data_IF_538189335634
#
_entry.id   IF_538189335634
#
_cell.length_a   1.000
_cell.length_b   1.000
_cell.length_c   1.000
_cell.angle_alpha   90.00
_cell.angle_beta   90.00
_cell.angle_gamma   90.00
#
_symmetry.space_group_name_H-M   'P 1'
#
loop_
_entity.id
_entity.type
_entity.pdbx_description
1 polymer ?
#
# COMPACT_ATOMS: atom_id res chain seq x y z
N UNK A 1 7.52 3.54 -0.38
CA UNK A 1 6.88 4.08 0.32
C UNK A 1 7.39 4.53 1.35
N UNK A 2 6.75 5.27 2.68
CA UNK A 2 6.71 5.45 3.78
C UNK A 2 5.61 5.80 4.59
N UNK A 3 5.25 4.78 5.25
CA UNK A 3 4.31 4.66 6.41
C UNK A 3 4.22 4.96 8.12
N UNK A 4 3.61 5.47 8.80
CA UNK A 4 4.00 5.90 10.04
C UNK A 4 2.84 4.44 10.29
N UNK A 5 3.58 3.46 11.59
CA UNK A 5 2.51 2.48 12.04
C UNK A 5 2.70 2.55 13.90
N UNK A 6 1.70 2.83 14.22
CA UNK A 6 1.69 2.79 15.52
C UNK A 6 1.49 1.26 16.50
N UNK A 7 2.63 1.23 17.45
CA UNK A 7 2.34 -0.31 18.36
C UNK A 7 1.60 -0.08 19.12
N UNK A 8 1.03 -1.41 19.48
CA UNK A 8 -0.16 -1.47 20.48
C UNK A 8 0.67 -1.20 21.89
N UNK A 9 1.87 -0.74 21.93
CA UNK A 9 2.47 0.30 22.85
C UNK A 9 2.26 1.53 23.16
N UNK A 10 1.99 1.94 21.96
CA UNK A 10 2.02 3.71 22.03
C UNK A 10 3.49 4.21 20.97
N UNK A 11 4.34 3.68 20.99
CA UNK A 11 5.68 3.78 20.12
C UNK A 11 5.25 3.81 18.81
N UNK A 12 5.74 4.97 17.76
CA UNK A 12 5.20 5.16 16.79
C UNK A 12 6.94 4.45 15.84
N UNK A 13 6.73 3.95 14.61
CA UNK A 13 7.50 3.14 13.96
C UNK A 13 7.38 3.93 12.34
N UNK A 14 8.52 4.15 11.69
CA UNK A 14 8.32 4.88 10.35
C UNK A 14 8.68 3.69 9.86
N UNK A 15 7.90 3.04 8.97
CA UNK A 15 8.18 1.44 7.34
C UNK A 15 8.53 2.38 6.46
N UNK A 16 9.33 1.69 6.32
CA UNK A 16 9.86 2.68 4.57
C UNK A 16 10.06 1.35 3.84
N UNK A 17 9.28 1.04 2.96
CA UNK A 17 9.17 0.18 1.72
C UNK A 17 10.03 0.61 0.29
N UNK A 18 11.04 0.17 0.22
CA UNK A 18 11.32 0.41 -1.39
C UNK A 18 11.62 -1.07 -2.33
N UNK A 19 10.85 -0.91 -2.98
CA UNK A 19 11.06 -1.85 -3.89
C UNK A 19 12.15 -2.38 -4.87
N UNK A 20 13.08 -3.44 -5.19
CA UNK A 20 14.25 -3.11 -5.62
C UNK A 20 15.20 -3.06 -4.79
N UNK A 21 15.05 -2.58 -3.41
CA UNK A 21 16.74 -2.39 -2.70
C UNK A 21 16.04 -3.66 -1.55
N UNK A 22 17.52 -3.97 -0.98
CA UNK A 22 18.27 -5.14 -0.15
C UNK A 22 18.08 -4.25 1.21
N UNK A 23 17.85 -5.04 2.23
CA UNK A 23 17.40 -4.23 3.69
C UNK A 23 18.73 -3.57 3.93
N UNK A 24 19.93 -4.11 3.94
CA UNK A 24 21.35 -3.48 3.73
C UNK A 24 21.64 -2.50 3.21
N UNK A 25 21.35 -2.22 2.07
CA UNK A 25 21.25 -0.73 1.22
C UNK A 25 20.45 0.03 1.67
N UNK A 26 19.36 -0.36 2.36
CA UNK A 26 17.63 0.82 2.89
C UNK A 26 18.86 1.08 4.06
N UNK A 27 19.23 0.11 4.70
CA UNK A 27 19.68 0.21 5.96
C UNK A 27 20.77 1.42 5.95
N UNK A 28 22.09 1.46 4.97
CA UNK A 28 23.10 2.47 4.74
C UNK A 28 22.26 3.63 4.14
N UNK A 29 21.20 3.67 3.23
CA UNK A 29 20.21 4.77 2.82
C UNK A 29 19.77 5.81 4.49
N UNK A 30 19.75 4.89 5.04
CA UNK A 30 18.38 5.13 6.51
C UNK A 30 19.77 5.50 7.95
N UNK A 31 20.69 5.12 7.67
CA UNK A 31 22.25 5.12 8.54
C UNK A 31 22.74 6.39 8.34
N UNK A 32 22.86 7.21 6.85
CA UNK A 32 23.54 8.03 6.70
C UNK A 32 22.67 9.24 6.65
N UNK A 33 22.62 9.58 7.75
CA UNK A 33 22.13 10.93 8.16
C UNK A 33 22.34 12.33 7.42
N UNK A 34 21.68 12.27 6.28
CA UNK A 34 22.10 13.35 5.18
C UNK A 34 22.44 14.50 5.90
N UNK A 35 24.30 15.01 5.60
CA UNK A 35 24.45 16.17 6.19
C UNK A 35 23.87 17.07 5.50
N UNK A 36 22.95 18.27 6.03
CA UNK A 36 22.32 19.41 5.73
C UNK A 36 23.10 20.51 6.16
N UNK A 37 23.27 21.34 4.89
CA UNK A 37 23.67 22.74 5.47
C UNK A 37 23.36 24.04 4.18
N UNK A 38 23.21 25.30 4.95
CA UNK A 38 22.36 25.93 4.37
C UNK A 38 23.37 27.30 4.05
N UNK A 39 23.39 27.61 3.16
CA UNK A 39 24.42 29.14 2.55
C UNK A 39 23.51 30.09 1.95
N UNK A 40 24.18 31.33 2.55
CA UNK A 40 23.77 32.68 1.78
C UNK A 40 24.84 32.72 0.91
N UNK A 41 24.26 32.94 -0.70
CA UNK A 41 25.35 33.24 -1.63
C UNK A 41 24.74 34.61 -2.16
N UNK A 42 25.35 35.25 -1.92
CA UNK A 42 25.04 36.85 -2.43
C UNK A 42 26.25 37.55 -2.83
N UNK A 43 26.06 38.63 -3.90
CA UNK A 43 26.96 39.45 -4.34
C UNK A 43 27.88 40.20 -3.55
N UNK A 44 29.16 40.48 -3.25
CA UNK A 44 30.29 41.22 -2.69
C UNK A 44 30.42 41.95 -3.31
N UNK A 45 31.19 42.97 -2.83
CA UNK A 45 31.59 44.54 -3.18
C UNK A 45 32.29 44.34 -4.66
N UNK A 46 33.05 43.75 -4.61
CA UNK A 46 33.91 43.27 -5.94
C UNK A 46 33.53 42.48 -6.81
N UNK A 47 32.00 42.14 -6.75
CA UNK A 47 31.09 41.96 -7.96
C UNK A 47 31.44 40.00 -8.06
N UNK A 48 32.19 39.49 -7.35
CA UNK A 48 31.77 38.07 -7.31
C UNK A 48 30.93 37.80 -6.61
N UNK A 49 30.53 36.18 -6.31
CA UNK A 49 29.77 35.29 -5.34
C UNK A 49 30.51 34.91 -4.33
N UNK A 50 29.87 35.27 -2.66
CA UNK A 50 30.46 34.97 -1.74
C UNK A 50 29.20 33.94 -1.65
N UNK A 51 29.95 32.84 -0.82
CA UNK A 51 29.28 31.70 -0.33
C UNK A 51 29.08 31.41 1.24
N UNK A 52 28.50 32.09 1.94
CA UNK A 52 28.61 31.88 3.05
C UNK A 52 27.67 30.67 3.80
N UNK A 53 28.84 29.91 4.45
CA UNK A 53 27.70 28.89 5.50
C UNK A 53 26.75 29.20 6.68
N UNK A 54 25.47 29.34 6.73
CA UNK A 54 24.68 29.57 8.10
C UNK A 54 23.76 28.84 8.78
N UNK A 55 23.41 27.90 8.35
CA UNK A 55 23.16 26.70 8.75
C UNK A 55 23.62 25.74 8.80
N UNK A 56 24.37 24.54 9.56
CA UNK A 56 25.03 23.53 9.89
C UNK A 56 23.34 22.13 10.13
N UNK A 57 24.00 20.53 9.68
CA UNK A 57 23.20 20.12 10.12
C UNK A 57 22.61 19.53 12.14
N UNK A 58 23.73 19.99 12.70
CA UNK A 58 23.48 20.23 14.38
C UNK A 58 22.43 21.38 14.98
N UNK A 59 22.33 22.82 14.00
CA UNK A 59 21.40 23.87 13.98
C UNK A 59 19.82 23.51 14.02
N UNK A 60 19.60 22.56 13.44
CA UNK A 60 18.12 22.34 13.25
C UNK A 60 17.32 21.41 14.47
N UNK A 61 16.47 21.77 14.94
CA UNK A 61 15.71 21.72 16.24
C UNK A 61 14.45 20.26 15.86
N UNK A 62 14.21 20.58 14.71
CA UNK A 62 13.17 19.87 14.04
C UNK A 62 13.49 20.15 12.63
N UNK A 63 12.97 19.08 11.29
CA UNK A 63 12.60 18.88 10.37
C UNK A 63 11.74 17.95 10.11
N UNK A 64 10.44 19.04 9.42
CA UNK A 64 9.20 17.84 9.76
C UNK A 64 8.82 17.49 7.79
N UNK A 65 8.05 16.65 7.77
CA UNK A 65 8.00 16.06 6.67
C UNK A 65 7.56 16.87 5.59
N UNK A 66 7.33 16.90 4.37
CA UNK A 66 7.42 17.98 3.38
C UNK A 66 5.35 17.79 3.72
N UNK A 67 4.74 19.56 3.35
CA UNK A 67 3.70 19.31 3.44
C UNK A 67 3.37 19.77 2.10
N UNK A 68 1.71 19.70 1.76
CA UNK A 68 1.37 20.04 0.60
C UNK A 68 0.51 21.61 0.88
N UNK A 69 0.24 22.69 0.02
CA UNK A 69 -0.02 23.92 0.22
C UNK A 69 -0.28 24.07 -1.21
N UNK A 70 -1.50 24.93 -1.44
CA UNK A 70 -1.95 25.32 -2.54
C UNK A 70 -1.10 25.94 -3.87
N UNK A 71 0.09 26.00 -3.25
CA UNK A 71 1.53 27.09 -3.87
C UNK A 71 2.42 25.86 -4.16
N UNK A 72 2.51 24.86 -3.73
CA UNK A 72 3.27 24.04 -3.55
C UNK A 72 3.50 22.79 -2.64
N UNK A 73 4.76 22.26 -2.81
CA UNK A 73 5.09 21.29 -1.71
C UNK A 73 6.34 22.23 -0.23
N UNK A 74 5.89 22.37 1.02
CA UNK A 74 7.07 22.64 1.38
C UNK A 74 7.49 21.68 2.77
N UNK A 75 8.87 22.03 3.44
CA UNK A 75 9.36 21.68 4.04
C UNK A 75 8.96 22.51 5.84
N UNK A 76 8.76 22.40 7.28
CA UNK A 76 8.39 22.99 7.60
C UNK A 76 9.71 22.84 8.36
N UNK A 77 10.84 23.62 9.08
CA UNK A 77 11.38 23.32 9.63
C UNK A 77 11.71 24.68 10.75
N UNK A 78 11.84 23.91 11.98
CA UNK A 78 12.57 24.89 12.65
C UNK A 78 13.97 24.82 13.64
N UNK A 79 14.50 26.02 14.06
CA UNK A 79 16.09 26.04 14.36
C UNK A 79 16.23 25.86 16.02
N UNK A 80 16.86 25.77 16.47
CA UNK A 80 17.44 26.00 18.20
C UNK A 80 17.34 27.25 18.63
N UNK A 81 16.86 27.47 19.53
CA UNK A 81 16.85 29.17 20.12
C UNK A 81 18.14 29.73 19.91
N UNK A 82 18.92 29.35 20.61
CA UNK A 82 20.18 29.62 20.44
C UNK A 82 20.82 29.53 19.77
N UNK A 83 20.58 29.52 18.29
CA UNK A 83 20.96 29.60 17.24
C UNK A 83 19.93 30.78 16.00
N UNK A 84 18.84 31.10 16.78
CA UNK A 84 18.26 31.64 15.82
C UNK A 84 18.50 33.36 15.60
N UNK A 85 18.96 33.63 16.86
CA UNK A 85 19.36 35.09 16.97
C UNK A 85 20.52 35.66 15.94
N UNK A 86 21.46 34.36 16.14
CA UNK A 86 23.04 34.60 14.91
C UNK A 86 22.12 34.53 13.50
N UNK A 87 21.63 33.23 13.39
CA UNK A 87 21.14 33.19 12.02
C UNK A 87 20.28 34.42 11.65
N UNK A 88 19.48 34.81 12.01
CA UNK A 88 18.93 36.35 11.86
C UNK A 88 19.78 37.62 11.50
N UNK A 89 20.54 37.39 12.77
CA UNK A 89 21.39 38.43 12.39
C UNK A 89 22.33 38.86 10.46
N UNK A 90 22.79 37.15 10.58
CA UNK A 90 23.76 36.72 9.47
C UNK A 90 22.67 36.91 8.58
N UNK A 91 21.69 36.76 7.93
CA UNK A 91 20.34 37.15 7.25
C UNK A 91 20.10 38.58 7.21
N UNK A 92 19.88 39.23 8.10
CA UNK A 92 20.32 40.67 7.77
C UNK A 92 21.46 41.62 7.57
N UNK A 93 22.36 40.82 7.65
CA UNK A 93 23.81 40.97 7.47
C UNK A 93 24.03 40.94 6.08
N UNK A 94 23.71 39.49 5.46
CA UNK A 94 23.90 39.31 3.87
C UNK A 94 22.61 39.89 3.51
N UNK A 95 21.62 40.65 3.62
CA UNK A 95 20.90 41.67 3.14
C UNK A 95 19.61 40.50 2.40
N UNK A 96 19.37 39.59 3.41
CA UNK A 96 17.86 38.66 3.09
C UNK A 96 16.84 39.54 4.14
N UNK A 97 17.00 40.50 4.60
CA UNK A 97 15.82 41.33 5.13
C UNK A 97 14.45 42.35 4.63
N UNK A 98 14.78 41.60 2.89
CA UNK A 98 13.46 41.95 2.05
C UNK A 98 13.56 41.06 1.07
N UNK A 99 12.33 41.08 0.56
CA UNK A 99 12.21 40.14 -0.54
C UNK A 99 13.45 39.78 -1.38
N UNK A 100 14.09 38.85 -2.20
CA UNK A 100 15.00 38.39 -3.10
C UNK A 100 14.41 37.61 -4.06
N UNK A 101 15.10 37.73 -5.19
CA UNK A 101 14.71 37.03 -6.56
C UNK A 101 16.46 36.47 -6.70
N UNK A 102 16.36 35.01 -6.74
CA UNK A 102 17.19 33.90 -7.15
C UNK A 102 17.51 33.59 -8.47
N UNK A 103 18.35 33.49 -9.09
CA UNK A 103 18.93 32.77 -10.26
C UNK A 103 20.11 32.23 -10.27
N UNK A 104 20.11 31.21 -9.20
CA UNK A 104 21.35 29.94 -9.22
C UNK A 104 21.90 29.60 -10.67
N UNK A 105 22.76 29.65 -10.71
CA UNK A 105 23.24 28.79 -11.85
C UNK A 105 24.30 27.33 -11.24
N UNK A 106 23.97 26.42 -11.26
CA UNK A 106 24.65 25.46 -10.50
C UNK A 106 26.16 24.90 -11.32
N UNK A 107 25.64 25.13 -12.20
CA UNK A 107 27.57 24.49 -13.44
C UNK A 107 28.56 25.80 -13.04
N UNK A 108 27.86 26.85 -12.92
CA UNK A 108 28.85 27.89 -12.62
C UNK A 108 28.13 29.09 -11.68
N UNK A 109 28.31 28.92 -10.23
CA UNK A 109 27.84 29.70 -9.08
C UNK A 109 28.42 31.21 -9.68
N UNK A 110 29.59 31.33 -9.65
CA UNK A 110 29.53 32.69 -10.60
C UNK A 110 28.98 33.79 -11.40
N UNK A 111 28.14 32.95 -12.48
CA UNK A 111 27.49 33.11 -13.05
C UNK A 111 25.58 33.96 -12.25
N UNK A 112 25.16 33.25 -11.34
CA UNK A 112 24.09 33.68 -10.68
C UNK A 112 24.02 35.29 -10.64
N UNK A 113 22.88 35.27 -10.56
CA UNK A 113 21.94 36.98 -10.25
C UNK A 113 21.23 36.49 -8.88
N UNK A 114 21.11 38.08 -8.24
CA UNK A 114 20.58 38.21 -7.09
C UNK A 114 20.83 37.94 -5.29
N UNK A 115 20.16 37.09 -4.87
CA UNK A 115 20.77 36.64 -3.46
C UNK A 115 19.75 35.46 -2.85
N UNK A 116 20.43 34.21 -3.12
CA UNK A 116 20.09 32.70 -2.93
C UNK A 116 20.14 32.24 -1.59
N UNK A 117 19.56 31.79 -1.06
CA UNK A 117 19.57 30.75 0.20
C UNK A 117 19.43 29.34 -0.70
N UNK A 118 21.25 28.69 -0.37
CA UNK A 118 21.33 27.41 -1.01
C UNK A 118 21.12 26.07 -0.41
N UNK A 119 20.50 25.21 0.21
CA UNK A 119 20.46 24.07 0.39
C UNK A 119 21.40 23.32 0.00
N UNK A 120 21.89 21.84 0.64
CA UNK A 120 23.10 21.00 0.21
C UNK A 120 22.47 20.22 1.34
N UNK A 121 22.58 18.67 0.43
CA UNK A 121 21.74 17.90 0.92
C UNK A 121 23.50 16.50 0.67
N UNK A 122 24.70 16.14 1.77
CA UNK A 122 25.67 15.27 1.37
C UNK A 122 25.97 15.97 -0.21
N UNK A 123 26.45 17.32 0.43
CA UNK A 123 27.35 17.92 -0.94
C UNK A 123 26.53 18.54 -2.29
N UNK A 124 25.01 18.17 -2.30
CA UNK A 124 24.65 18.24 -3.25
C UNK A 124 23.47 19.12 -2.79
N UNK A 125 23.74 20.33 -3.85
CA UNK A 125 22.52 21.27 -4.15
C UNK A 125 20.68 21.05 -4.43
N UNK A 126 20.12 20.61 -3.07
CA UNK A 126 18.55 19.88 -3.24
C UNK A 126 17.66 21.39 -3.67
N UNK A 127 18.48 22.51 -2.90
CA UNK A 127 17.22 23.59 -3.26
C UNK A 127 18.32 24.78 -3.65
N UNK A 128 17.80 25.89 -3.89
CA UNK A 128 18.72 27.31 -4.19
C UNK A 128 16.97 28.35 -4.54
N UNK A 129 17.30 29.39 -3.89
CA UNK A 129 15.81 30.07 -4.09
C UNK A 129 16.31 31.35 -3.24
N UNK A 130 15.22 32.54 -3.64
CA UNK A 130 15.11 33.80 -2.85
C UNK A 130 14.30 33.68 -1.46
N UNK A 131 14.48 34.49 -0.71
CA UNK A 131 13.66 34.74 0.59
C UNK A 131 12.62 35.50 0.21
N UNK A 132 11.66 34.71 0.47
CA UNK A 132 10.11 35.50 0.15
C UNK A 132 9.91 36.54 1.27
N UNK A 133 8.57 37.54 0.91
CA UNK A 133 8.47 38.49 1.59
C UNK A 133 7.93 38.40 3.40
N UNK A 134 7.07 37.51 3.37
CA UNK A 134 6.58 37.37 4.91
C UNK A 134 7.58 36.96 5.83
N UNK A 135 8.65 35.53 5.33
CA UNK A 135 10.36 35.34 5.94
C UNK A 135 11.13 36.41 6.15
N UNK A 136 11.55 37.31 4.84
CA UNK A 136 12.06 38.31 4.99
C UNK A 136 11.92 39.43 6.05
N UNK A 137 10.41 39.92 5.73
CA UNK A 137 9.84 41.13 7.26
C UNK A 137 10.05 40.39 8.89
N UNK A 138 10.20 38.84 9.23
CA UNK A 138 10.68 38.12 10.22
C UNK A 138 11.80 38.53 10.75
N UNK A 139 13.15 38.52 9.36
CA UNK A 139 14.09 39.02 9.98
C UNK A 139 14.36 40.04 9.73
N UNK A 140 13.77 40.98 9.18
CA UNK A 140 13.95 42.34 9.94
C UNK A 140 13.44 42.98 10.90
N UNK A 141 12.27 42.79 11.39
CA UNK A 141 11.64 42.92 12.62
C UNK A 141 12.16 42.02 13.66
N UNK A 142 12.76 41.52 13.35
CA UNK A 142 13.79 40.29 14.39
C UNK A 142 12.94 39.59 15.20
N UNK A 143 11.02 38.98 14.66
CA UNK A 143 10.39 38.34 15.05
C UNK A 143 11.19 36.96 14.76
N UNK A 144 11.85 36.35 14.16
CA UNK A 144 12.27 34.95 13.36
C UNK A 144 13.20 34.62 14.88
N UNK A 145 13.75 35.38 15.34
CA UNK A 145 14.48 34.73 17.09
C UNK A 145 13.67 34.58 17.92
N UNK A 146 12.53 35.14 18.18
CA UNK A 146 11.53 34.85 19.25
C UNK A 146 10.48 33.46 18.86
N UNK A 147 10.47 32.86 17.33
CA UNK A 147 9.51 31.89 16.42
C UNK A 147 10.26 31.30 15.76
N UNK A 148 11.35 30.77 15.73
CA UNK A 148 12.61 30.27 14.42
C UNK A 148 12.18 29.54 13.48
N UNK A 149 10.80 29.72 12.68
CA UNK A 149 10.04 28.42 12.14
C UNK A 149 10.31 29.22 10.81
N UNK A 150 10.24 28.22 9.37
CA UNK A 150 10.26 29.03 8.22
C UNK A 150 10.07 27.33 7.64
N UNK A 151 9.48 27.93 6.34
CA UNK A 151 9.14 27.23 5.58
C UNK A 151 10.64 27.03 3.79
N UNK A 152 10.90 25.70 3.89
CA UNK A 152 11.47 25.49 2.73
C UNK A 152 10.56 25.32 1.61
N UNK A 153 10.45 25.44 -0.02
CA UNK A 153 9.66 25.23 -0.92
C UNK A 153 11.06 23.71 -0.99
N UNK A 154 9.90 22.77 -1.20
CA UNK A 154 10.51 21.09 -1.84
C UNK A 154 10.06 21.45 -3.24
N UNK A 155 10.73 21.23 -4.32
CA UNK A 155 10.58 20.56 -5.86
C UNK A 155 10.58 19.36 -5.59
N UNK A 156 9.00 18.79 -4.95
CA UNK A 156 8.76 17.33 -4.81
C UNK A 156 7.84 17.18 -6.38
N UNK A 157 8.35 16.73 -7.35
CA UNK A 157 7.80 16.75 -8.69
C UNK A 157 6.67 15.47 -7.62
N UNK A 158 5.63 15.66 -6.96
CA UNK A 158 4.61 14.65 -6.48
C UNK A 158 3.57 14.11 -7.75
N UNK A 159 3.50 14.66 -8.89
CA UNK A 159 3.07 14.20 -10.23
C UNK A 159 3.83 12.73 -10.28
N UNK A 160 5.43 12.33 -10.27
CA UNK A 160 6.53 11.74 -10.96
C UNK A 160 6.15 10.31 -10.06
N UNK A 161 5.82 10.31 -8.60
CA UNK A 161 6.36 9.01 -7.70
C UNK A 161 5.03 8.63 -6.90
N UNK A 162 3.83 9.03 -7.80
CA UNK A 162 2.99 7.50 -7.58
C UNK A 162 2.43 6.46 -8.64
N UNK A 163 3.74 6.87 -9.52
CA UNK A 163 3.29 5.77 -10.93
C UNK A 163 4.50 4.75 -10.22
N UNK A 164 3.86 3.22 -9.27
CA UNK A 164 4.61 2.56 -9.18
C UNK A 164 4.47 1.31 -10.11
N UNK A 165 5.10 1.73 -11.37
CA UNK A 165 5.44 1.60 -12.60
C UNK A 165 6.74 0.71 -12.58
N UNK A 166 5.80 -0.90 -12.54
CA UNK A 166 6.65 -2.10 -12.00
C UNK A 166 7.54 -2.14 -13.63
N UNK A 167 8.38 -2.31 -14.35
CA UNK A 167 8.86 -2.16 -15.04
C UNK A 167 8.28 -3.12 -16.19
N UNK A 168 7.57 -2.62 -18.07
CA UNK A 168 6.70 -3.29 -18.31
C UNK A 168 7.27 -4.38 -18.85
N UNK A 169 8.08 -4.72 -18.57
CA UNK A 169 9.50 -6.50 -19.02
C UNK A 169 8.68 -7.11 -17.95
N UNK A 170 8.79 -6.90 -16.62
CA UNK A 170 8.06 -7.68 -15.74
C UNK A 170 6.66 -7.73 -15.53
N UNK A 171 5.99 -6.71 -15.28
CA UNK A 171 4.84 -6.56 -15.98
C UNK A 171 4.44 -7.93 -16.55
N UNK A 172 4.76 -7.81 -18.13
CA UNK A 172 4.23 -8.57 -19.04
C UNK A 172 4.81 -10.42 -18.81
N UNK A 173 5.85 -10.72 -18.11
CA UNK A 173 6.45 -12.44 -17.67
C UNK A 173 5.38 -12.28 -16.18
N UNK A 174 4.80 -11.59 -15.64
CA UNK A 174 3.92 -12.01 -14.32
C UNK A 174 2.65 -11.96 -15.19
N UNK A 175 1.90 -11.58 -16.18
CA UNK A 175 1.04 -12.21 -16.96
C UNK A 175 0.89 -13.34 -17.51
N UNK A 176 2.12 -13.78 -18.25
CA UNK A 176 2.21 -15.02 -18.64
C UNK A 176 1.96 -15.91 -17.42
N UNK A 177 3.10 -15.56 -16.62
CA UNK A 177 3.31 -16.45 -15.29
C UNK A 177 2.16 -17.26 -14.63
N UNK A 178 1.29 -15.96 -13.99
CA UNK A 178 0.04 -15.92 -13.73
C UNK A 178 -1.05 -16.81 -14.43
N UNK A 179 -1.29 -16.84 -15.65
CA UNK A 179 -1.82 -17.73 -16.78
C UNK A 179 -1.55 -18.77 -16.41
N UNK A 180 0.06 -19.13 -16.77
CA UNK A 180 0.12 -20.17 -16.55
C UNK A 180 0.10 -21.24 -15.11
N UNK A 181 0.10 -20.46 -13.79
CA UNK A 181 0.33 -21.28 -12.83
C UNK A 181 -1.37 -21.34 -12.34
N UNK A 182 -2.20 -20.17 -12.63
CA UNK A 182 -3.54 -20.47 -12.55
C UNK A 182 -4.19 -21.64 -13.25
N UNK A 183 -3.46 -21.82 -14.71
CA UNK A 183 -4.05 -22.93 -15.51
C UNK A 183 -3.65 -24.68 -14.72
N UNK A 184 -2.58 -24.60 -14.54
CA UNK A 184 -1.67 -25.69 -13.72
C UNK A 184 -2.85 -25.92 -12.44
N UNK A 185 -3.12 -24.92 -11.54
CA UNK A 185 -3.85 -25.01 -10.25
C UNK A 185 -5.31 -25.60 -10.63
N UNK A 186 -5.65 -25.46 -11.99
CA UNK A 186 -7.13 -25.71 -12.26
C UNK A 186 -6.73 -27.16 -12.19
N UNK A 187 -6.16 -27.86 -13.11
CA UNK A 187 -5.89 -28.66 -13.26
C UNK A 187 -5.20 -29.79 -12.14
N UNK A 188 -4.75 -29.07 -11.35
CA UNK A 188 -3.74 -29.51 -10.25
C UNK A 188 -5.25 -30.12 -9.13
N UNK A 189 -6.62 -29.25 -8.86
CA UNK A 189 -7.92 -29.38 -8.08
C UNK A 189 -8.39 -30.14 -8.75
N UNK A 190 -8.36 -30.02 -10.22
CA UNK A 190 -9.81 -31.12 -10.86
C UNK A 190 -9.30 -32.19 -11.21
N UNK A 191 -7.76 -32.82 -10.97
CA UNK A 191 -7.02 -33.93 -10.76
C UNK A 191 -7.28 -34.46 -9.84
N UNK A 192 -7.03 -33.60 -8.38
CA UNK A 192 -6.99 -34.21 -6.66
C UNK A 192 -8.72 -34.67 -6.52
N UNK A 193 -9.58 -33.74 -6.87
CA UNK A 193 -11.10 -34.01 -7.07
C UNK A 193 -11.65 -35.19 -7.46
N UNK A 194 -10.63 -35.31 -8.60
CA UNK A 194 -11.32 -36.53 -9.65
C UNK A 194 -10.50 -37.70 -9.24
N UNK A 195 -9.73 -37.83 -8.70
CA UNK A 195 -9.02 -38.51 -7.71
C UNK A 195 -9.56 -39.41 -6.61
N UNK A 196 -10.07 -38.47 -6.01
CA UNK A 196 -11.04 -38.97 -4.32
C UNK A 196 -12.54 -39.27 -4.79
N UNK A 197 -12.73 -38.97 -5.71
CA UNK A 197 -14.43 -39.07 -6.02
C UNK A 197 -14.58 -40.33 -7.02
N UNK A 198 -13.28 -40.51 -8.22
CA UNK A 198 -13.63 -40.64 -9.35
C UNK A 198 -15.23 -40.87 -9.97
N UNK A 199 -15.45 -39.64 -9.49
CA UNK A 199 -17.06 -39.79 -10.75
C UNK A 199 -17.03 -38.45 -10.97
N UNK A 200 -16.77 -37.60 -12.33
CA UNK A 200 -16.56 -36.91 -13.11
C UNK A 200 -17.89 -35.90 -12.66
N UNK A 201 -19.39 -36.88 -12.13
CA UNK A 201 -20.56 -35.77 -12.35
C UNK A 201 -20.51 -35.12 -10.74
N UNK A 202 -19.14 -35.61 -10.02
CA UNK A 202 -19.28 -34.28 -8.70
C UNK A 202 -18.01 -33.05 -9.11
N UNK A 203 -16.72 -33.65 -9.70
CA UNK A 203 -15.69 -32.86 -9.90
C UNK A 203 -15.74 -32.02 -10.82
N UNK A 204 -16.63 -32.10 -12.20
CA UNK A 204 -17.18 -31.16 -12.66
C UNK A 204 -18.18 -29.73 -12.09
N UNK A 205 -19.12 -30.13 -11.67
CA UNK A 205 -19.98 -28.92 -11.05
C UNK A 205 -18.97 -28.40 -10.12
N UNK A 206 -17.92 -29.30 -9.11
CA UNK A 206 -17.07 -28.67 -8.21
C UNK A 206 -16.33 -27.45 -8.78
N UNK A 207 -15.66 -27.70 -9.90
CA UNK A 207 -14.77 -27.02 -10.62
C UNK A 207 -15.74 -25.57 -11.05
N UNK A 208 -16.55 -25.96 -11.96
CA UNK A 208 -17.15 -24.82 -12.35
C UNK A 208 -17.61 -24.01 -10.99
N UNK A 209 -18.19 -24.07 -10.06
CA UNK A 209 -18.28 -23.28 -8.92
C UNK A 209 -17.33 -22.50 -7.98
N UNK A 210 -16.36 -23.12 -8.64
CA UNK A 210 -14.95 -23.10 -7.98
C UNK A 210 -14.45 -21.22 -8.69
N UNK A 211 -14.79 -21.77 -10.09
CA UNK A 211 -14.66 -20.61 -11.61
C UNK A 211 -14.92 -19.83 -11.04
N UNK A 212 -16.70 -20.01 -11.07
CA UNK A 212 -17.72 -18.69 -10.52
C UNK A 212 -17.33 -18.17 -9.70
N UNK A 213 -16.89 -18.65 -8.35
CA UNK A 213 -16.96 -17.89 -6.82
C UNK A 213 -15.69 -17.05 -7.26
N UNK A 214 -14.73 -17.46 -7.87
CA UNK A 214 -13.53 -16.11 -8.73
C UNK A 214 -13.82 -15.39 -9.34
N UNK A 215 -14.68 -15.33 -10.05
CA UNK A 215 -15.36 -14.64 -11.19
C UNK A 215 -16.25 -13.23 -10.50
N UNK A 216 -16.99 -13.75 -9.03
CA UNK A 216 -17.79 -13.02 -8.52
C UNK A 216 -16.82 -12.27 -7.55
N UNK A 217 -15.92 -12.65 -6.84
CA UNK A 217 -14.84 -11.65 -6.20
C UNK A 217 -14.15 -10.99 -6.83
N UNK A 218 -13.90 -11.21 -7.83
CA UNK A 218 -13.10 -10.22 -9.15
C UNK A 218 -14.46 -9.27 -9.64
N UNK A 219 -15.18 -9.42 -9.97
CA UNK A 219 -16.27 -8.58 -10.03
C UNK A 219 -16.64 -7.66 -8.96
N UNK A 220 -16.50 -8.51 -7.69
CA UNK A 220 -16.41 -7.41 -6.40
C UNK A 220 -15.87 -6.36 -6.23
N UNK A 221 -14.38 -6.50 -6.23
CA UNK A 221 -13.28 -5.61 -6.01
C UNK A 221 -13.35 -5.18 -7.01
N UNK A 222 -13.53 -5.37 -8.73
CA UNK A 222 -13.54 -4.42 -9.97
C UNK A 222 -14.57 -3.27 -9.54
N UNK A 223 -15.82 -3.64 -9.26
CA UNK A 223 -17.16 -2.60 -8.50
C UNK A 223 -16.27 -1.54 -7.41
N UNK A 224 -15.76 -2.36 -6.54
CA UNK A 224 -15.64 -1.25 -5.63
C UNK A 224 -14.13 -0.48 -5.71
N UNK A 225 -13.63 -0.84 -6.81
CA UNK A 225 -12.33 0.48 -7.51
C UNK A 225 -11.15 -0.15 -6.23
N UNK A 226 -11.22 -1.25 -5.99
CA UNK A 226 -10.02 -1.81 -4.85
C UNK A 226 -8.82 -1.60 -5.96
N UNK A 227 -7.30 -0.96 -5.10
CA UNK A 227 -6.03 -1.23 -6.02
C UNK A 227 -5.82 -2.55 -5.34
N UNK A 228 -5.94 -3.71 -6.48
CA UNK A 228 -4.88 -5.39 -6.36
C UNK A 228 -4.06 -5.03 -5.23
N UNK A 229 -3.73 -5.03 -4.51
CA UNK A 229 -2.65 -5.41 -3.44
C UNK A 229 -1.87 -7.13 -3.08
N UNK A 230 -1.38 -7.45 -2.76
CA UNK A 230 -0.49 -8.86 -2.55
C UNK A 230 -1.47 -8.80 -1.13
N UNK A 231 -2.04 -8.24 -0.39
CA UNK A 231 -2.66 -8.74 0.65
C UNK A 231 -4.32 -9.71 -0.06
N UNK A 232 -4.88 -8.81 -0.71
CA UNK A 232 -5.99 -9.10 -1.30
C UNK A 232 -5.92 -10.54 -2.31
N UNK A 233 -4.41 -10.64 -2.69
CA UNK A 233 -3.99 -12.22 -3.45
C UNK A 233 -4.13 -13.02 -2.75
N UNK A 234 -3.32 -13.04 -1.61
CA UNK A 234 -3.39 -13.59 -0.69
C UNK A 234 -5.10 -14.00 0.06
N UNK A 235 -6.09 -12.79 0.15
CA UNK A 235 -7.35 -13.40 0.82
C UNK A 235 -8.27 -14.04 -0.21
N UNK A 236 -8.04 -13.67 -1.68
CA UNK A 236 -8.64 -15.04 -2.78
C UNK A 236 -8.03 -15.49 -2.85
N UNK A 237 -6.79 -15.90 -2.59
CA UNK A 237 -6.13 -17.64 -2.15
C UNK A 237 -6.62 -18.20 -1.10
N UNK A 238 -7.22 -17.96 0.41
CA UNK A 238 -7.57 -18.25 1.37
C UNK A 238 -9.45 -18.31 1.05
N UNK A 239 -9.59 -17.90 0.19
CA UNK A 239 -11.06 -17.78 -0.31
C UNK A 239 -11.59 -18.97 -0.96
N UNK A 240 -10.15 -19.27 -2.14
CA UNK A 240 -10.90 -20.61 -2.73
C UNK A 240 -10.41 -21.63 -1.84
N UNK A 241 -9.66 -21.66 -1.34
CA UNK A 241 -9.04 -23.11 -0.28
C UNK A 241 -9.98 -23.39 0.37
N UNK A 242 -10.99 -22.25 0.84
CA UNK A 242 -11.98 -22.85 1.63
C UNK A 242 -13.17 -23.27 0.70
N UNK A 243 -13.61 -22.59 0.10
CA UNK A 243 -14.41 -22.07 -1.30
C UNK A 243 -14.36 -24.31 -1.61
N UNK A 244 -12.80 -24.60 -2.06
CA UNK A 244 -13.07 -26.04 -2.21
C UNK A 244 -12.86 -26.99 -1.05
N UNK A 245 -13.04 -26.63 -0.25
CA UNK A 245 -12.69 -27.74 1.30
C UNK A 245 -14.68 -27.46 1.85
N UNK A 246 -15.32 -26.99 1.74
CA UNK A 246 -16.47 -26.21 1.96
C UNK A 246 -17.50 -27.41 0.62
N UNK A 247 -17.12 -27.75 -0.64
CA UNK A 247 -17.75 -28.66 -1.71
C UNK A 247 -17.04 -29.64 -1.69
N UNK A 248 -16.39 -29.70 -0.84
CA UNK A 248 -15.86 -31.43 -0.46
C UNK A 248 -16.71 -32.18 0.70
N UNK A 249 -16.94 -30.89 1.74
CA UNK A 249 -17.88 -31.32 3.00
C UNK A 249 -19.24 -31.58 2.56
N UNK A 250 -19.73 -30.91 1.07
CA UNK A 250 -21.22 -31.17 0.85
C UNK A 250 -20.78 -32.33 0.37
N UNK A 251 -20.29 -32.74 -0.78
CA UNK A 251 -19.62 -33.96 -1.47
C UNK A 251 -19.71 -35.19 -0.38
N UNK A 252 -19.02 -34.78 0.68
CA UNK A 252 -18.66 -36.10 1.47
C UNK A 252 -19.92 -36.55 2.12
N UNK A 253 -20.87 -35.41 2.36
CA UNK A 253 -21.92 -36.08 3.35
C UNK A 253 -22.80 -35.98 2.40
N UNK A 254 -23.44 -35.45 1.46
CA UNK A 254 -24.15 -36.06 0.48
C UNK A 254 -24.10 -37.61 -0.30
N UNK A 255 -23.07 -38.19 -0.30
CA UNK A 255 -22.14 -39.02 -0.58
C UNK A 255 -22.06 -40.24 0.14
N UNK A 256 -22.11 -39.99 1.28
CA UNK A 256 -21.86 -41.04 2.44
C UNK A 256 -23.01 -42.34 2.48
N UNK A 257 -22.42 -43.13 2.28
CA UNK A 257 -23.01 -45.05 2.27
C UNK A 257 -24.10 -44.99 2.75
N UNK A 258 -25.11 -44.72 1.74
CA UNK A 258 -26.55 -45.20 1.07
C UNK A 258 -26.68 -44.96 0.02
N UNK A 259 -28.01 -45.32 -0.51
CA UNK A 259 -28.53 -44.62 -1.62
C UNK A 259 -29.42 -43.73 -0.73
N UNK A 260 -29.13 -42.41 -1.99
CA UNK A 260 -30.10 -41.22 -1.20
C UNK A 260 -31.70 -41.54 -2.10
N UNK A 261 -31.97 -42.70 -1.14
CA UNK A 261 -33.57 -43.15 -1.94
C UNK A 261 -34.41 -41.92 -2.37
N UNK A 262 -34.82 -40.72 -1.33
CA UNK A 262 -35.26 -39.83 -1.67
C UNK A 262 -34.77 -38.70 -1.40
N UNK A 263 -35.58 -37.71 -2.22
CA UNK A 263 -34.84 -36.32 -1.67
C UNK A 263 -35.22 -35.64 -0.45
N UNK A 264 -35.56 -36.75 0.35
CA UNK A 264 -35.83 -35.82 2.00
C UNK A 264 -34.34 -36.50 2.53
N UNK A 265 -33.57 -37.41 2.19
CA UNK A 265 -32.71 -37.46 2.57
C UNK A 265 -31.41 -36.46 2.47
N UNK A 266 -31.34 -36.63 0.83
CA UNK A 266 -30.66 -35.39 0.26
C UNK A 266 -30.80 -34.00 1.31
N UNK A 267 -31.79 -33.34 1.81
CA UNK A 267 -31.61 -32.31 2.15
C UNK A 267 -31.51 -32.46 3.99
N UNK A 268 -32.00 -33.34 4.33
CA UNK A 268 -30.89 -33.07 5.70
C UNK A 268 -29.66 -33.57 5.41
N UNK A 269 -29.07 -34.11 4.90
CA UNK A 269 -27.57 -34.43 4.65
C UNK A 269 -27.03 -33.01 4.08
N UNK A 270 -27.49 -32.38 3.16
CA UNK A 270 -27.28 -30.91 2.69
C UNK A 270 -27.17 -30.13 4.15
N UNK A 271 -28.21 -30.19 4.69
CA UNK A 271 -28.45 -29.18 6.04
C UNK A 271 -27.52 -29.23 6.91
N UNK A 272 -27.43 -30.73 6.79
CA UNK A 272 -25.70 -30.80 7.79
C UNK A 272 -24.85 -30.39 7.71
N UNK A 273 -24.32 -30.73 6.69
CA UNK A 273 -23.31 -30.07 5.80
C UNK A 273 -23.24 -28.25 5.21
N UNK A 274 -24.25 -27.99 5.43
CA UNK A 274 -24.25 -26.16 5.47
C UNK A 274 -24.35 -25.47 6.51
N UNK A 275 -25.07 -26.53 8.12
CA UNK A 275 -24.30 -26.16 9.54
C UNK A 275 -22.99 -26.17 9.76
N UNK A 276 -22.05 -26.94 9.58
CA UNK A 276 -20.86 -27.42 9.58
C UNK A 276 -20.00 -25.97 8.75
N UNK A 277 -20.55 -25.94 7.76
CA UNK A 277 -19.79 -24.92 6.60
C UNK A 277 -20.26 -22.89 7.47
N UNK A 278 -21.44 -22.98 7.58
CA UNK A 278 -22.14 -21.73 8.29
C UNK A 278 -20.97 -21.88 9.68
N UNK A 279 -21.05 -22.78 10.75
CA UNK A 279 -20.09 -22.53 11.71
C UNK A 279 -18.52 -22.07 11.21
N UNK A 280 -18.33 -22.81 10.27
CA UNK A 280 -16.68 -22.42 9.70
C UNK A 280 -16.59 -20.88 9.55
N UNK A 281 -17.99 -20.48 8.79
CA UNK A 281 -17.99 -19.10 8.36
C UNK A 281 -17.88 -18.09 9.03
N UNK A 282 -18.73 -18.32 10.22
CA UNK A 282 -18.94 -17.44 11.63
C UNK A 282 -17.65 -16.86 11.92
N UNK A 283 -16.83 -18.11 12.05
CA UNK A 283 -15.81 -17.89 12.81
C UNK A 283 -14.35 -17.47 12.47
N UNK A 284 -14.59 -17.34 10.97
CA UNK A 284 -13.72 -17.05 9.45
C UNK A 284 -14.03 -15.14 10.05
N UNK A 285 -15.52 -14.98 10.03
CA UNK A 285 -15.93 -13.56 9.91
C UNK A 285 -15.22 -13.10 11.31
N UNK A 286 -15.29 -13.71 12.27
CA UNK A 286 -15.17 -13.05 13.63
C UNK A 286 -14.03 -12.83 13.79
N UNK A 287 -13.17 -13.57 13.68
CA UNK A 287 -11.39 -13.69 13.35
C UNK A 287 -10.88 -12.22 12.67
N UNK A 288 -11.32 -12.41 11.25
CA UNK A 288 -11.42 -11.04 10.58
C UNK A 288 -12.09 -9.78 10.75
N UNK A 289 -12.76 -9.87 11.64
CA UNK A 289 -13.37 -8.58 11.89
C UNK A 289 -12.59 -7.84 12.98
N UNK A 290 -11.53 -8.01 13.31
CA UNK A 290 -10.56 -6.81 14.06
C UNK A 290 -9.82 -6.13 13.25
N UNK A 291 -9.42 -7.07 12.17
CA UNK A 291 -8.03 -6.53 11.17
C UNK A 291 -9.12 -5.37 10.10
N UNK A 292 -10.25 -5.23 10.22
CA UNK A 292 -11.06 -4.77 9.19
C UNK A 292 -11.79 -3.57 9.87
N UNK A 293 -11.90 -3.41 11.25
CA UNK A 293 -11.67 -2.23 11.83
C UNK A 293 -10.63 -1.19 12.71
N UNK A 294 -9.52 -1.96 12.80
CA UNK A 294 -8.52 -1.56 13.31
C UNK A 294 -7.49 -1.09 12.11
N UNK A 295 -7.59 -1.16 11.07
CA UNK A 295 -7.01 -0.91 9.71
C UNK A 295 -5.37 -0.64 10.30
N UNK A 296 -5.23 -2.02 10.26
CA UNK A 296 -3.83 -2.58 10.37
C UNK A 296 -3.32 -2.90 8.99
N UNK A 297 -2.86 -1.68 8.25
CA UNK A 297 -2.79 -1.49 6.32
C UNK A 297 -2.87 -1.99 5.92
N UNK A 298 -1.57 -3.08 5.31
CA UNK A 298 -1.85 -3.55 4.01
C UNK A 298 -3.48 -5.17 4.82
N UNK A 299 -3.33 -6.09 5.74
CA UNK A 299 -3.76 -6.98 6.54
C UNK A 299 -5.21 -6.33 6.23
N UNK A 300 -5.81 -5.31 6.43
CA UNK A 300 -7.12 -4.81 6.28
C UNK A 300 -8.04 -5.09 5.06
N UNK A 301 -6.96 -5.40 3.82
CA UNK A 301 -7.44 -5.78 2.19
C UNK A 301 -7.60 -7.16 2.36
N UNK A 302 -6.98 -8.05 3.03
CA UNK A 302 -6.60 -9.05 3.13
C UNK A 302 -7.98 -9.64 3.93
N UNK A 303 -8.12 -9.32 4.68
CA UNK A 303 -10.18 -9.48 5.85
C UNK A 303 -11.14 -9.10 5.03
N UNK A 304 -11.08 -7.83 4.63
CA UNK A 304 -12.13 -7.46 3.63
C UNK A 304 -12.51 -8.43 2.62
N UNK A 305 -11.17 -8.90 1.91
CA UNK A 305 -11.92 -9.93 0.82
C UNK A 305 -12.06 -11.31 0.99
N UNK A 306 -11.38 -11.54 2.27
CA UNK A 306 -11.99 -12.91 2.95
C UNK A 306 -13.32 -12.73 3.40
N UNK A 307 -13.79 -11.97 4.33
CA UNK A 307 -15.02 -12.25 4.43
C UNK A 307 -16.09 -11.74 3.51
N UNK A 308 -15.95 -10.79 2.11
CA UNK A 308 -16.82 -11.02 1.23
C UNK A 308 -17.08 -12.10 0.70
N UNK A 309 -15.60 -12.92 0.58
CA UNK A 309 -15.45 -14.11 -0.05
C UNK A 309 -16.31 -15.11 0.61
N UNK A 310 -16.38 -15.24 1.87
CA UNK A 310 -16.99 -16.43 2.98
C UNK A 310 -18.48 -15.93 2.81
N UNK A 311 -18.52 -14.93 2.62
CA UNK A 311 -20.29 -14.30 2.25
C UNK A 311 -20.69 -14.95 1.29
N UNK A 312 -19.97 -14.72 0.14
CA UNK A 312 -20.19 -15.21 -0.90
C UNK A 312 -20.05 -16.09 -1.18
N UNK A 313 -19.76 -17.17 -1.00
CA UNK A 313 -19.23 -18.33 -0.93
C UNK A 313 -20.63 -19.31 0.11
N UNK A 314 -21.03 -18.90 0.94
CA UNK A 314 -21.90 -19.17 1.97
C UNK A 314 -23.34 -19.28 1.54
N UNK A 315 -23.64 -18.14 0.60
CA UNK A 315 -24.96 -17.19 0.52
C UNK A 315 -25.48 -17.99 -0.97
N UNK A 316 -24.33 -18.05 -1.91
CA UNK A 316 -24.68 -18.22 -3.31
C UNK A 316 -24.01 -19.41 -3.86
N UNK A 317 -22.63 -19.62 -3.95
CA UNK A 317 -22.29 -20.48 -4.76
C UNK A 317 -21.97 -22.29 -4.09
N UNK A 318 -22.04 -22.76 -2.85
CA UNK A 318 -22.68 -23.20 -1.72
C UNK A 318 -23.73 -24.00 -2.21
N UNK A 319 -25.28 -23.24 -1.89
CA UNK A 319 -26.80 -23.51 -2.25
C UNK A 319 -26.60 -24.13 -4.00
N UNK A 320 -25.67 -23.53 -4.58
CA UNK A 320 -25.63 -23.67 -5.99
C UNK A 320 -25.16 -24.90 -6.30
N UNK A 321 -24.28 -25.03 -5.59
CA UNK A 321 -23.63 -26.54 -5.95
C UNK A 321 -24.34 -27.71 -5.44
N UNK A 322 -25.06 -27.45 -4.03
CA UNK A 322 -25.61 -28.21 -3.59
C UNK A 322 -27.05 -28.77 -4.63
N UNK A 323 -27.40 -27.61 -5.18
CA UNK A 323 -28.98 -27.76 -6.40
C UNK A 323 -28.24 -28.55 -7.41
N UNK A 324 -27.47 -28.26 -8.15
CA UNK A 324 -26.54 -28.95 -9.49
C UNK A 324 -26.41 -30.30 -8.74
N UNK A 325 -25.57 -30.37 -7.67
CA UNK A 325 -25.04 -32.59 -7.11
C UNK A 325 -26.45 -33.19 -7.17
N UNK A 326 -27.90 -32.19 -6.48
CA UNK A 326 -28.90 -32.80 -6.26
C UNK A 326 -29.32 -33.62 -7.80
N UNK A 327 -29.44 -32.36 -8.95
CA UNK A 327 -30.40 -32.69 -9.76
C UNK A 327 -29.14 -33.58 -10.64
N UNK A 328 -28.21 -33.70 -10.51
CA UNK A 328 -26.55 -34.92 -10.99
C UNK A 328 -27.04 -36.26 -10.40
N UNK A 329 -27.75 -36.31 -9.26
CA UNK A 329 -27.62 -37.86 -8.63
C UNK A 329 -28.57 -38.42 -8.44
N UNK A 330 -29.81 -37.29 -8.60
CA UNK A 330 -31.55 -37.88 -8.39
C UNK A 330 -32.12 -38.17 -10.17
N UNK A 331 -31.24 -37.91 -11.22
CA UNK A 331 -31.36 -38.41 -12.09
C UNK A 331 -30.96 -39.42 -12.48
N UNK A 332 -29.89 -39.63 -12.13
CA UNK A 332 -29.20 -41.43 -12.02
C UNK A 332 -29.76 -42.19 -11.63
N UNK A 333 -30.31 -41.80 -10.93
CA UNK A 333 -31.25 -43.02 -9.50
C UNK A 333 -32.36 -43.23 -10.72
N UNK A 334 -33.07 -42.16 -11.71
CA UNK A 334 -34.20 -42.84 -12.10
C UNK A 334 -33.76 -43.42 -13.52
N UNK A 335 -32.62 -42.99 -14.22
CA UNK A 335 -32.42 -43.63 -15.19
C UNK A 335 -31.63 -45.23 -15.03
N UNK A 336 -31.20 -45.61 -14.02
CA UNK A 336 -30.71 -46.88 -13.17
C UNK A 336 -32.10 -47.58 -13.08
N UNK A 337 -33.31 -47.24 -12.78
CA UNK A 337 -34.48 -48.06 -12.71
C UNK A 337 -35.54 -48.46 -14.24
N UNK A 338 -34.71 -47.40 -14.96
CA UNK A 338 -35.26 -47.55 -16.25
C UNK A 338 -34.62 -48.71 -17.35
#
# INVERSE_FOLDING_TARGET
SVSTIRSTGGQQFISITAPDRDREELRSLLDERGVVRVYAFYPADNGTYVRQQVLEQGDFARISPAEQQETGAVVPVTLYEDIAERYQEDMVQYGFDRRRTCNYDRENPQQSSGRCLVVELNDEVVFAGGVQQGLAELYDSGEFAEDPVFQLPAPLNFEEDRSTTLEPALAQQFKLNSLIVGVLAVFAVSGMVYLRYRNPRVALPMILTAMSEVLILLGFVASVQYALNLSHIAGFIAVIGTGVDDLIIIADEILQQGEVATGRVFQNRFRKAFWVIGAAAATTILAMSPLTVLGLGDLSGFAIVTIVGVLVGVLITRPAYGDILRNLILRQEERDRD
#
